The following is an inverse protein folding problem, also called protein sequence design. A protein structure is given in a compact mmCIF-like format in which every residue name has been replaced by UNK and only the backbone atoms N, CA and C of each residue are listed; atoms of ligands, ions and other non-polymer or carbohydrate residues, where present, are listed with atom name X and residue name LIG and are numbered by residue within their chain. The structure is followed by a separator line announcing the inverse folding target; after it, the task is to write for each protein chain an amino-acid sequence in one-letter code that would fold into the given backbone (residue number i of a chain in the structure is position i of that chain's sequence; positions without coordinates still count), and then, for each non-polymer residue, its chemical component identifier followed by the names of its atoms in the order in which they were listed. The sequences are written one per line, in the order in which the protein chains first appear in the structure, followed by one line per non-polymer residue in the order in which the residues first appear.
data_IF_027208579659
#
_entry.id   IF_027208579659
#
_cell.length_a   1.000
_cell.length_b   1.000
_cell.length_c   1.000
_cell.angle_alpha   90.00
_cell.angle_beta   90.00
_cell.angle_gamma   90.00
#
_symmetry.space_group_name_H-M   'P 1'
#
loop_
_entity.id
_entity.type
_entity.pdbx_description
1 polymer ?
2 water ?
#
# COMPACT_ATOMS: atom_id res chain seq x y z
N UNK A 1 -27.08 -2.62 4.06
CA UNK A 1 -26.21 -2.93 2.87
C UNK A 1 -26.88 -3.83 1.87
N UNK A 2 -26.85 -3.42 0.63
CA UNK A 2 -27.41 -4.19 -0.43
C UNK A 2 -26.75 -5.56 -0.56
N UNK A 3 -25.42 -5.53 -0.51
CA UNK A 3 -24.54 -6.70 -0.57
C UNK A 3 -23.55 -6.60 0.60
N UNK A 4 -22.96 -7.72 1.00
CA UNK A 4 -22.05 -7.64 2.16
C UNK A 4 -20.71 -8.24 1.80
N UNK A 5 -19.67 -7.83 2.53
CA UNK A 5 -18.39 -8.54 2.44
C UNK A 5 -17.75 -8.44 1.07
N UNK A 6 -18.08 -7.38 0.30
CA UNK A 6 -17.65 -7.28 -1.13
C UNK A 6 -17.96 -8.55 -1.96
N UNK A 7 -19.07 -9.23 -1.65
CA UNK A 7 -19.45 -10.44 -2.41
C UNK A 7 -19.57 -10.13 -3.91
N UNK A 8 -19.78 -8.83 -4.24
CA UNK A 8 -19.89 -8.38 -5.64
C UNK A 8 -18.58 -8.51 -6.40
N UNK A 9 -17.46 -8.55 -5.66
CA UNK A 9 -16.14 -8.67 -6.27
C UNK A 9 -15.89 -10.14 -6.62
N UNK A 10 -16.46 -11.06 -5.84
CA UNK A 10 -16.16 -12.49 -6.07
C UNK A 10 -16.84 -13.06 -7.36
N UNK A 11 -17.97 -12.49 -7.76
CA UNK A 11 -18.74 -12.94 -8.94
C UNK A 11 -19.26 -11.74 -9.68
N UNK A 12 -18.41 -11.15 -10.53
CA UNK A 12 -18.84 -9.92 -11.15
C UNK A 12 -20.10 -10.04 -12.03
N UNK A 13 -20.26 -11.17 -12.74
CA UNK A 13 -21.45 -11.39 -13.61
C UNK A 13 -22.75 -11.42 -12.79
N UNK A 14 -22.67 -11.80 -11.52
CA UNK A 14 -23.87 -11.82 -10.71
C UNK A 14 -24.24 -10.41 -10.14
N UNK A 15 -23.32 -9.45 -10.23
CA UNK A 15 -23.52 -8.11 -9.62
C UNK A 15 -23.09 -7.03 -10.62
N UNK A 16 -23.74 -7.00 -11.83
CA UNK A 16 -23.09 -6.18 -12.88
C UNK A 16 -23.26 -4.66 -12.70
N UNK A 17 -24.24 -4.27 -11.90
CA UNK A 17 -24.46 -2.89 -11.55
C UNK A 17 -23.30 -2.32 -10.72
N UNK A 18 -22.47 -3.17 -10.11
CA UNK A 18 -21.33 -2.66 -9.33
C UNK A 18 -20.22 -2.24 -10.26
N UNK A 19 -20.36 -2.54 -11.58
CA UNK A 19 -19.32 -2.31 -12.57
C UNK A 19 -19.55 -1.16 -13.54
N UNK A 20 -20.74 -0.54 -13.45
CA UNK A 20 -21.11 0.73 -14.11
C UNK A 20 -20.91 1.88 -13.13
N UNK A 21 -20.35 3.01 -13.56
CA UNK A 21 -20.35 4.21 -12.69
C UNK A 21 -21.76 4.82 -12.57
N UNK A 22 -22.34 4.93 -11.34
CA UNK A 22 -23.71 5.50 -11.29
C UNK A 22 -23.63 7.04 -11.56
N UNK A 23 -24.71 7.64 -12.07
CA UNK A 23 -24.68 9.10 -12.33
C UNK A 23 -25.40 9.90 -11.23
N UNK A 24 -26.55 9.41 -10.73
CA UNK A 24 -27.16 10.00 -9.51
C UNK A 24 -26.16 10.18 -8.31
N UNK A 25 -26.02 11.41 -7.78
CA UNK A 25 -25.16 11.76 -6.61
C UNK A 25 -25.15 10.75 -5.40
N UNK A 26 -26.34 10.39 -4.91
CA UNK A 26 -26.49 9.52 -3.78
C UNK A 26 -25.90 8.13 -4.10
N UNK A 27 -26.31 7.58 -5.24
CA UNK A 27 -25.82 6.25 -5.67
C UNK A 27 -24.32 6.22 -5.92
N UNK A 28 -23.77 7.36 -6.36
CA UNK A 28 -22.41 7.34 -6.76
C UNK A 28 -21.58 7.35 -5.47
N UNK A 29 -22.01 8.08 -4.42
CA UNK A 29 -21.28 8.07 -3.16
C UNK A 29 -21.21 6.69 -2.50
N UNK A 30 -22.32 5.99 -2.53
CA UNK A 30 -22.34 4.69 -1.89
C UNK A 30 -21.49 3.63 -2.72
N UNK A 31 -21.66 3.63 -4.05
CA UNK A 31 -20.76 2.85 -4.96
C UNK A 31 -19.25 3.13 -4.67
N UNK A 32 -18.89 4.39 -4.56
CA UNK A 32 -17.54 4.82 -4.34
C UNK A 32 -17.05 4.33 -2.98
N UNK A 33 -17.92 4.34 -1.96
CA UNK A 33 -17.52 3.84 -0.61
C UNK A 33 -17.18 2.34 -0.70
N UNK A 34 -18.03 1.59 -1.40
CA UNK A 34 -17.84 0.16 -1.57
C UNK A 34 -16.54 -0.15 -2.28
N UNK A 35 -16.30 0.50 -3.42
CA UNK A 35 -15.02 0.25 -4.18
C UNK A 35 -13.75 0.75 -3.46
N UNK A 36 -13.85 1.89 -2.77
CA UNK A 36 -12.72 2.41 -2.01
C UNK A 36 -12.36 1.45 -0.85
N UNK A 37 -13.35 1.01 -0.07
CA UNK A 37 -13.10 0.04 1.00
C UNK A 37 -12.55 -1.28 0.40
N UNK A 38 -13.21 -1.81 -0.63
CA UNK A 38 -12.63 -2.99 -1.32
C UNK A 38 -11.12 -2.83 -1.74
N UNK A 39 -10.79 -1.70 -2.37
CA UNK A 39 -9.48 -1.58 -3.00
C UNK A 39 -8.47 -1.52 -1.86
N UNK A 40 -8.78 -0.78 -0.80
CA UNK A 40 -7.87 -0.76 0.40
C UNK A 40 -7.65 -2.18 0.93
N UNK A 41 -8.73 -2.97 1.01
CA UNK A 41 -8.54 -4.39 1.45
C UNK A 41 -7.74 -5.24 0.50
N UNK A 42 -7.97 -5.05 -0.82
CA UNK A 42 -7.30 -5.85 -1.80
C UNK A 42 -5.78 -5.57 -1.67
N UNK A 43 -5.36 -4.31 -1.51
CA UNK A 43 -3.87 -4.05 -1.37
C UNK A 43 -3.35 -4.62 -0.11
N UNK A 44 -4.09 -4.48 0.99
CA UNK A 44 -3.63 -4.96 2.26
C UNK A 44 -3.51 -6.49 2.25
N UNK A 45 -4.55 -7.17 1.77
CA UNK A 45 -4.57 -8.67 1.80
C UNK A 45 -3.50 -9.21 0.85
N UNK A 46 -3.24 -8.51 -0.25
CA UNK A 46 -2.22 -8.96 -1.19
C UNK A 46 -0.79 -8.49 -0.76
N UNK A 47 -0.72 -7.75 0.34
CA UNK A 47 0.50 -7.17 0.92
C UNK A 47 1.29 -6.45 -0.22
N UNK A 48 0.55 -5.64 -1.01
CA UNK A 48 1.11 -4.92 -2.14
C UNK A 48 1.13 -3.41 -1.77
N UNK A 49 2.18 -2.69 -2.15
CA UNK A 49 2.36 -1.32 -1.68
C UNK A 49 2.12 -0.35 -2.78
N UNK A 50 2.27 -0.80 -4.02
CA UNK A 50 2.17 0.13 -5.12
C UNK A 50 1.97 -0.62 -6.41
N UNK A 51 1.56 0.07 -7.47
CA UNK A 51 1.35 -0.58 -8.76
C UNK A 51 0.77 0.40 -9.76
N UNK A 52 1.12 0.23 -11.03
CA UNK A 52 0.63 1.11 -12.06
C UNK A 52 -0.85 0.89 -12.27
N UNK A 53 -1.53 1.96 -12.66
CA UNK A 53 -2.97 1.89 -12.91
C UNK A 53 -3.32 0.98 -14.06
N UNK A 54 -2.47 0.95 -15.11
CA UNK A 54 -2.73 -0.04 -16.18
C UNK A 54 -2.61 -1.47 -15.68
N UNK A 55 -1.64 -1.77 -14.81
CA UNK A 55 -1.59 -3.13 -14.23
C UNK A 55 -2.83 -3.44 -13.33
N UNK A 56 -3.24 -2.44 -12.55
CA UNK A 56 -4.43 -2.65 -11.69
C UNK A 56 -5.66 -3.03 -12.56
N UNK A 57 -5.76 -2.41 -13.71
CA UNK A 57 -6.88 -2.67 -14.64
C UNK A 57 -6.88 -4.08 -15.23
N UNK A 58 -5.74 -4.78 -15.17
CA UNK A 58 -5.74 -6.21 -15.53
C UNK A 58 -6.11 -7.18 -14.45
N UNK A 59 -6.35 -6.71 -13.22
CA UNK A 59 -6.66 -7.59 -12.10
C UNK A 59 -8.16 -7.64 -11.83
N UNK A 60 -8.65 -8.87 -11.62
CA UNK A 60 -9.99 -9.15 -11.07
C UNK A 60 -10.13 -8.51 -9.68
N UNK A 61 -11.22 -7.79 -9.36
CA UNK A 61 -12.39 -7.50 -10.17
C UNK A 61 -12.32 -6.16 -10.93
N UNK A 62 -11.27 -5.36 -10.75
CA UNK A 62 -11.04 -4.08 -11.47
C UNK A 62 -11.13 -4.25 -13.00
N UNK A 63 -10.72 -5.45 -13.45
CA UNK A 63 -10.76 -5.80 -14.90
C UNK A 63 -12.20 -5.83 -15.49
N UNK A 64 -13.23 -5.96 -14.64
CA UNK A 64 -14.61 -5.92 -15.08
C UNK A 64 -15.30 -4.56 -15.05
N UNK A 65 -14.63 -3.54 -14.53
CA UNK A 65 -15.20 -2.23 -14.57
C UNK A 65 -15.39 -1.76 -16.06
N UNK A 66 -16.50 -1.13 -16.33
CA UNK A 66 -16.68 -0.23 -17.53
C UNK A 66 -16.00 1.16 -17.26
N UNK A 67 -15.52 1.87 -18.27
CA UNK A 67 -14.78 3.13 -18.07
C UNK A 67 -13.71 2.93 -17.00
N UNK A 68 -12.83 1.96 -17.22
CA UNK A 68 -11.80 1.60 -16.21
C UNK A 68 -11.07 2.85 -15.74
N UNK A 69 -10.69 3.68 -16.72
CA UNK A 69 -9.89 4.88 -16.41
C UNK A 69 -10.60 5.88 -15.52
N UNK A 70 -11.82 6.19 -15.89
CA UNK A 70 -12.61 7.12 -15.11
C UNK A 70 -12.96 6.49 -13.71
N UNK A 71 -13.28 5.18 -13.66
CA UNK A 71 -13.72 4.56 -12.39
C UNK A 71 -12.50 4.58 -11.43
N UNK A 72 -11.32 4.29 -11.97
CA UNK A 72 -10.14 4.19 -11.05
C UNK A 72 -9.72 5.50 -10.56
N UNK A 73 -9.84 6.54 -11.42
CA UNK A 73 -9.39 7.87 -11.01
C UNK A 73 -10.26 8.38 -9.81
N UNK A 74 -11.58 8.15 -9.85
CA UNK A 74 -12.43 8.53 -8.68
C UNK A 74 -12.22 7.68 -7.43
N UNK A 75 -11.98 6.36 -7.59
CA UNK A 75 -11.63 5.51 -6.41
C UNK A 75 -10.35 5.96 -5.81
N UNK A 76 -9.34 6.19 -6.65
CA UNK A 76 -8.09 6.64 -6.12
C UNK A 76 -8.25 8.02 -5.41
N UNK A 77 -9.01 8.93 -6.02
CA UNK A 77 -9.24 10.28 -5.42
C UNK A 77 -9.81 10.12 -4.02
N UNK A 78 -10.71 9.18 -3.87
CA UNK A 78 -11.36 8.89 -2.58
C UNK A 78 -10.37 8.33 -1.53
N UNK A 79 -9.55 7.35 -1.96
CA UNK A 79 -8.45 6.81 -1.08
C UNK A 79 -7.45 7.87 -0.69
N UNK A 80 -7.11 8.82 -1.62
CA UNK A 80 -6.26 9.95 -1.26
C UNK A 80 -6.92 10.84 -0.17
N UNK A 81 -8.18 11.19 -0.35
CA UNK A 81 -8.95 11.96 0.64
C UNK A 81 -9.03 11.29 2.00
N UNK A 82 -9.13 9.95 2.02
CA UNK A 82 -9.19 9.21 3.23
C UNK A 82 -7.77 8.95 3.85
N UNK A 83 -6.73 9.45 3.19
CA UNK A 83 -5.34 9.37 3.67
C UNK A 83 -4.80 7.92 3.68
N UNK A 84 -5.13 7.18 2.62
CA UNK A 84 -4.57 5.85 2.39
C UNK A 84 -3.83 5.72 1.11
N UNK A 85 -3.67 6.82 0.36
CA UNK A 85 -3.10 6.62 -0.96
C UNK A 85 -2.39 7.92 -1.38
N UNK A 86 -1.43 7.84 -2.30
CA UNK A 86 -0.81 9.08 -2.96
C UNK A 86 -0.43 8.60 -4.32
N UNK A 87 -0.43 9.49 -5.33
CA UNK A 87 0.16 9.11 -6.63
C UNK A 87 1.67 9.07 -6.42
N UNK A 88 2.36 8.29 -7.24
CA UNK A 88 3.82 8.13 -6.99
C UNK A 88 4.62 9.37 -7.48
N UNK A 89 4.10 10.04 -8.48
CA UNK A 89 4.76 11.20 -9.11
C UNK A 89 3.78 12.00 -9.95
N UNK A 90 4.33 13.04 -10.56
CA UNK A 90 3.55 14.01 -11.30
C UNK A 90 2.91 13.46 -12.58
N UNK A 91 3.32 12.27 -13.04
CA UNK A 91 2.67 11.65 -14.25
C UNK A 91 1.32 10.95 -14.00
N UNK A 92 1.01 10.75 -12.71
CA UNK A 92 -0.27 10.14 -12.29
C UNK A 92 -0.54 8.78 -12.92
N UNK A 93 0.53 7.98 -13.16
CA UNK A 93 0.41 6.62 -13.76
C UNK A 93 0.39 5.50 -12.72
N UNK A 94 0.90 5.78 -11.52
CA UNK A 94 1.06 4.73 -10.49
C UNK A 94 0.59 5.32 -9.16
N UNK A 95 0.14 4.42 -8.29
CA UNK A 95 -0.31 4.79 -6.96
C UNK A 95 0.46 4.02 -5.92
N UNK A 96 0.58 4.64 -4.75
CA UNK A 96 1.20 4.05 -3.57
C UNK A 96 0.07 3.97 -2.53
N UNK A 97 -0.28 2.76 -2.11
CA UNK A 97 -1.40 2.56 -1.16
C UNK A 97 -0.81 2.29 0.22
N UNK A 98 -1.00 3.24 1.13
CA UNK A 98 -0.49 3.24 2.51
C UNK A 98 -1.51 2.60 3.39
N UNK A 99 -1.58 1.26 3.38
CA UNK A 99 -2.37 0.56 4.38
C UNK A 99 -1.63 0.39 5.71
N UNK A 100 -0.40 0.90 5.78
CA UNK A 100 0.43 0.90 7.00
C UNK A 100 1.37 2.11 6.92
N UNK A 101 1.60 2.83 8.03
CA UNK A 101 2.38 4.09 7.97
C UNK A 101 3.81 3.73 8.37
N UNK A 102 4.70 4.70 8.21
CA UNK A 102 6.16 4.47 8.44
C UNK A 102 6.51 4.15 9.88
N UNK A 103 5.76 4.70 10.82
CA UNK A 103 6.02 4.47 12.21
C UNK A 103 5.80 2.97 12.51
N UNK A 104 4.72 2.39 12.02
CA UNK A 104 4.48 0.93 12.16
C UNK A 104 5.52 0.10 11.37
N UNK A 105 5.88 0.53 10.15
CA UNK A 105 6.89 -0.19 9.40
C UNK A 105 8.18 -0.24 10.23
N UNK A 106 8.53 0.86 10.85
CA UNK A 106 9.80 0.90 11.59
C UNK A 106 9.82 -0.09 12.76
N UNK A 107 8.70 -0.28 13.44
CA UNK A 107 8.60 -1.31 14.51
C UNK A 107 8.61 -2.72 13.98
N UNK A 108 7.92 -2.98 12.84
CA UNK A 108 7.93 -4.29 12.17
C UNK A 108 9.36 -4.63 11.82
N UNK A 109 10.11 -3.64 11.31
CA UNK A 109 11.49 -3.93 10.82
C UNK A 109 12.45 -4.12 11.99
N UNK A 110 12.36 -3.25 13.01
CA UNK A 110 13.13 -3.37 14.21
C UNK A 110 12.87 -4.75 14.81
N UNK A 111 11.62 -5.15 15.01
CA UNK A 111 11.32 -6.42 15.70
C UNK A 111 11.90 -7.58 14.90
N UNK A 112 11.79 -7.54 13.57
CA UNK A 112 12.33 -8.58 12.70
C UNK A 112 13.86 -8.63 12.83
N UNK A 113 14.56 -7.51 12.91
CA UNK A 113 16.02 -7.50 13.02
C UNK A 113 16.49 -8.14 14.36
N UNK A 114 15.89 -7.71 15.48
CA UNK A 114 16.04 -8.37 16.80
C UNK A 114 15.81 -9.90 16.75
N UNK A 115 14.65 -10.33 16.25
CA UNK A 115 14.29 -11.74 16.15
C UNK A 115 15.20 -12.56 15.22
N UNK A 116 15.91 -11.90 14.31
CA UNK A 116 16.77 -12.60 13.38
C UNK A 116 18.24 -12.45 13.77
N UNK A 117 18.52 -11.80 14.90
CA UNK A 117 19.86 -11.57 15.41
C UNK A 117 20.72 -10.57 14.66
N UNK A 118 20.15 -9.82 13.73
CA UNK A 118 20.94 -8.79 13.02
C UNK A 118 21.31 -7.58 13.89
N UNK A 119 22.57 -7.13 13.82
CA UNK A 119 23.04 -5.96 14.57
C UNK A 119 23.24 -4.73 13.67
N UNK A 120 23.18 -4.94 12.36
CA UNK A 120 23.32 -3.86 11.38
C UNK A 120 22.32 -4.23 10.30
N UNK A 121 21.88 -3.22 9.51
CA UNK A 121 21.01 -3.47 8.37
C UNK A 121 21.44 -2.52 7.30
N UNK A 122 21.35 -2.95 6.05
CA UNK A 122 21.51 -2.00 4.95
C UNK A 122 20.22 -2.15 4.08
N UNK A 123 20.00 -1.12 3.31
CA UNK A 123 18.93 -1.10 2.34
C UNK A 123 19.18 -2.25 1.44
N UNK A 124 20.43 -2.46 0.96
CA UNK A 124 20.59 -3.50 -0.04
C UNK A 124 20.20 -4.90 0.53
N UNK A 125 20.67 -5.21 1.72
CA UNK A 125 20.43 -6.50 2.29
C UNK A 125 18.87 -6.75 2.43
N UNK A 126 18.18 -5.71 2.80
CA UNK A 126 16.68 -5.78 2.96
C UNK A 126 16.07 -6.02 1.57
N UNK A 127 16.43 -5.22 0.55
CA UNK A 127 15.71 -5.40 -0.76
C UNK A 127 16.09 -6.73 -1.46
N UNK A 128 17.18 -7.34 -1.01
CA UNK A 128 17.61 -8.60 -1.63
C UNK A 128 17.06 -9.83 -0.89
N UNK A 129 16.34 -9.61 0.22
CA UNK A 129 15.73 -10.75 0.95
C UNK A 129 14.86 -11.66 0.10
N UNK A 130 14.83 -12.96 0.45
CA UNK A 130 13.89 -13.89 -0.23
C UNK A 130 12.42 -13.53 0.14
N UNK A 131 12.25 -13.13 1.38
CA UNK A 131 10.90 -12.82 1.80
C UNK A 131 10.98 -12.01 3.11
N UNK A 132 9.86 -11.41 3.48
CA UNK A 132 9.80 -10.60 4.70
C UNK A 132 8.37 -10.36 5.17
N UNK A 133 8.24 -10.15 6.47
CA UNK A 133 6.94 -9.88 7.11
C UNK A 133 6.18 -8.81 6.33
N UNK A 134 5.02 -9.17 5.78
CA UNK A 134 4.18 -8.23 5.09
C UNK A 134 4.86 -7.57 3.91
N UNK A 135 5.85 -8.26 3.31
CA UNK A 135 6.56 -7.77 2.14
C UNK A 135 7.23 -6.38 2.41
N UNK A 136 7.72 -6.15 3.62
CA UNK A 136 8.42 -4.87 3.82
C UNK A 136 9.61 -4.75 2.85
N UNK A 137 10.16 -5.89 2.46
CA UNK A 137 11.35 -5.83 1.54
C UNK A 137 11.05 -5.26 0.16
N UNK A 138 9.77 -5.00 -0.09
CA UNK A 138 9.32 -4.45 -1.37
C UNK A 138 9.01 -2.96 -1.33
N UNK A 139 9.07 -2.36 -0.14
CA UNK A 139 8.82 -0.93 -0.02
C UNK A 139 9.78 -0.16 -0.92
N UNK A 140 9.29 0.92 -1.53
CA UNK A 140 10.11 1.74 -2.43
C UNK A 140 11.30 2.38 -1.72
N UNK A 141 12.41 2.57 -2.43
CA UNK A 141 13.61 3.17 -1.82
C UNK A 141 13.35 4.41 -0.96
N UNK A 142 12.47 5.30 -1.41
CA UNK A 142 12.21 6.52 -0.61
C UNK A 142 11.58 6.21 0.76
N UNK A 143 10.78 5.15 0.83
CA UNK A 143 10.15 4.76 2.10
C UNK A 143 11.29 4.25 3.04
N UNK A 144 12.26 3.50 2.56
CA UNK A 144 13.37 3.09 3.44
C UNK A 144 14.18 4.21 4.03
N UNK A 145 14.47 5.25 3.20
CA UNK A 145 15.11 6.40 3.69
C UNK A 145 14.37 6.97 4.87
N UNK A 146 13.04 7.04 4.78
CA UNK A 146 12.31 7.64 5.85
C UNK A 146 12.21 6.73 7.03
N UNK A 147 12.12 5.42 6.78
CA UNK A 147 11.98 4.45 7.92
C UNK A 147 13.27 4.43 8.71
N UNK A 148 14.41 4.42 8.01
CA UNK A 148 15.71 4.40 8.73
C UNK A 148 15.90 5.64 9.57
N UNK A 149 15.52 6.82 9.01
CA UNK A 149 15.51 8.11 9.78
C UNK A 149 14.71 8.02 11.05
N UNK A 150 13.51 7.45 10.96
CA UNK A 150 12.68 7.21 12.13
C UNK A 150 13.41 6.30 13.16
N UNK A 151 14.04 5.25 12.70
CA UNK A 151 14.66 4.33 13.65
C UNK A 151 15.80 5.04 14.41
N UNK A 152 16.58 5.88 13.68
CA UNK A 152 17.68 6.68 14.24
C UNK A 152 17.12 7.78 15.18
N UNK A 153 16.19 8.61 14.70
CA UNK A 153 15.50 9.62 15.49
C UNK A 153 14.96 9.03 16.81
N UNK A 154 14.37 7.83 16.76
CA UNK A 154 13.71 7.20 17.90
C UNK A 154 14.72 6.48 18.77
N UNK A 155 16.02 6.58 18.51
CA UNK A 155 17.02 5.88 19.35
C UNK A 155 17.06 4.40 19.26
N UNK A 156 16.51 3.82 18.19
CA UNK A 156 16.59 2.35 18.00
C UNK A 156 17.72 1.94 17.00
N UNK A 157 18.38 2.92 16.43
CA UNK A 157 19.47 2.67 15.48
C UNK A 157 20.38 3.84 15.50
N UNK A 158 21.57 3.72 14.86
CA UNK A 158 22.34 4.94 14.54
C UNK A 158 23.03 4.65 13.20
N UNK A 159 23.42 5.70 12.50
CA UNK A 159 24.10 5.60 11.18
C UNK A 159 25.50 5.06 11.32
N UNK A 160 25.79 3.98 10.61
CA UNK A 160 27.19 3.60 10.32
C UNK A 160 27.67 4.40 9.13
N UNK A 161 26.87 4.43 8.06
CA UNK A 161 27.16 5.27 6.91
C UNK A 161 25.87 5.60 6.20
N UNK A 162 25.50 6.88 6.25
CA UNK A 162 24.20 7.26 5.78
C UNK A 162 24.15 7.26 4.25
N UNK A 163 25.27 7.58 3.62
CA UNK A 163 25.25 7.63 2.15
C UNK A 163 25.14 6.21 1.53
N UNK A 164 25.39 5.21 2.36
CA UNK A 164 25.23 3.76 1.98
C UNK A 164 23.95 3.17 2.60
N UNK A 165 23.14 4.03 3.24
CA UNK A 165 21.95 3.53 3.92
C UNK A 165 22.27 2.32 4.83
N UNK A 166 23.17 2.54 5.80
CA UNK A 166 23.74 1.48 6.58
C UNK A 166 23.60 1.93 8.03
N UNK A 167 22.91 1.13 8.83
CA UNK A 167 22.64 1.51 10.20
C UNK A 167 23.13 0.49 11.18
N UNK A 168 23.46 0.96 12.39
CA UNK A 168 23.63 0.01 13.47
C UNK A 168 22.32 -0.03 14.30
N UNK A 169 21.87 -1.23 14.64
CA UNK A 169 20.75 -1.44 15.56
C UNK A 169 21.25 -1.21 17.02
N UNK A 170 20.50 -0.40 17.79
CA UNK A 170 20.81 -0.07 19.20
C UNK A 170 19.90 -0.94 20.02
N UNK A 171 20.43 -1.61 21.07
CA UNK A 171 19.65 -2.56 21.93
C UNK A 171 19.11 -1.88 23.18
N UNK A 172 17.90 -2.23 23.59
CA UNK A 172 17.28 -1.64 24.77
C UNK A 172 17.07 -2.69 25.86
N UNK A 173 16.66 -3.88 25.46
CA UNK A 173 16.42 -4.97 26.40
C UNK A 173 16.92 -6.30 25.85
#
# INVERSE_FOLDING_TARGET
MLTVGFEWAAQPEKYPWMYSLPSKTEDFEDWLNQWSDFTLQWFKINKLHQISLVELMGEKPFSYLQNKSKALTVIVENLIARNFCKYTDKEYKSIRVFWRGYRDWSEVIYNWALKKGRTELTFFEIIDLKESPDNFHMLPKEDFKKIFNILVKNKRAEWINKKNMHIRILFLEHHHHHH
#
